data_IF_468085300747
#
_entry.id   IF_468085300747
#
_cell.length_a   1.000
_cell.length_b   1.000
_cell.length_c   1.000
_cell.angle_alpha   90.00
_cell.angle_beta   90.00
_cell.angle_gamma   90.00
#
_symmetry.space_group_name_H-M   'P 1'
#
loop_
_entity.id
_entity.type
_entity.pdbx_description
1 polymer ?
#
# COMPACT_ATOMS: atom_id res chain seq x y z
N UNK A 1 16.42 -20.78 -0.10
CA UNK A 1 16.74 -20.23 -1.43
C UNK A 1 15.83 -20.39 -2.57
N UNK A 2 15.17 -21.32 -2.74
CA UNK A 2 13.98 -21.87 -3.51
C UNK A 2 13.07 -21.02 -3.90
N UNK A 3 12.50 -20.43 -2.81
CA UNK A 3 11.29 -19.57 -2.76
C UNK A 3 11.22 -18.17 -3.09
N UNK A 4 12.70 -17.74 -3.51
CA UNK A 4 12.97 -16.68 -3.85
C UNK A 4 12.81 -16.01 -5.19
N UNK A 5 13.50 -17.33 -5.73
CA UNK A 5 13.42 -17.79 -7.19
C UNK A 5 12.35 -17.82 -8.20
N UNK A 6 11.15 -18.01 -7.25
CA UNK A 6 9.64 -18.66 -8.16
C UNK A 6 9.39 -17.36 -8.46
N UNK A 7 9.30 -16.14 -7.09
CA UNK A 7 8.33 -14.81 -7.08
C UNK A 7 9.12 -13.71 -8.37
N UNK A 8 10.55 -14.40 -8.63
CA UNK A 8 11.30 -13.24 -9.53
C UNK A 8 10.61 -14.25 -11.07
N UNK A 9 10.92 -15.53 -10.91
CA UNK A 9 10.78 -15.64 -12.01
C UNK A 9 8.98 -15.83 -12.79
N UNK A 10 8.00 -15.53 -11.76
CA UNK A 10 6.83 -15.16 -11.96
C UNK A 10 6.66 -13.79 -12.01
N UNK A 11 6.95 -12.73 -11.88
CA UNK A 11 7.37 -11.53 -12.11
C UNK A 11 7.60 -11.15 -13.29
N UNK A 12 8.55 -12.00 -13.79
CA UNK A 12 9.29 -12.09 -15.03
C UNK A 12 8.82 -13.41 -16.30
N UNK A 13 7.79 -14.16 -15.58
CA UNK A 13 6.67 -14.56 -17.06
C UNK A 13 5.31 -13.25 -17.21
N UNK A 14 5.00 -12.98 -16.03
CA UNK A 14 4.14 -11.82 -16.34
C UNK A 14 4.32 -10.47 -17.11
N UNK A 15 5.57 -10.05 -16.93
CA UNK A 15 5.87 -8.77 -17.66
C UNK A 15 6.24 -9.17 -19.07
N UNK A 16 6.23 -11.02 -19.58
CA UNK A 16 6.75 -11.30 -20.82
C UNK A 16 5.61 -11.63 -21.83
N UNK A 17 3.90 -12.14 -20.71
CA UNK A 17 2.62 -12.34 -21.13
C UNK A 17 1.96 -10.76 -21.44
N UNK A 18 2.35 -9.97 -20.84
CA UNK A 18 1.89 -8.55 -21.37
C UNK A 18 2.46 -7.91 -22.47
N UNK A 19 3.50 -8.02 -22.51
CA UNK A 19 3.73 -7.46 -23.59
C UNK A 19 3.77 -8.46 -25.19
N UNK A 20 3.42 -9.75 -24.58
CA UNK A 20 3.00 -10.03 -26.18
C UNK A 20 1.60 -9.52 -26.55
N UNK A 21 0.27 -9.31 -25.52
CA UNK A 21 -1.30 -9.22 -25.64
C UNK A 21 -1.00 -7.98 -26.51
N UNK A 22 -0.30 -7.21 -26.33
CA UNK A 22 -0.63 -5.53 -26.67
C UNK A 22 0.08 -5.12 -27.70
N UNK A 23 0.77 -5.88 -28.97
CA UNK A 23 1.52 -5.52 -30.27
C UNK A 23 0.59 -5.59 -31.32
N UNK A 24 0.04 -4.54 -31.85
CA UNK A 24 -0.82 -3.77 -33.09
C UNK A 24 0.29 -2.70 -33.45
N UNK A 25 0.82 -2.47 -34.39
CA UNK A 25 1.90 -1.88 -35.00
C UNK A 25 1.36 -0.26 -35.14
N UNK A 26 0.45 0.43 -34.33
CA UNK A 26 0.12 1.54 -35.00
C UNK A 26 0.33 2.52 -33.26
N UNK A 27 0.17 2.00 -32.17
CA UNK A 27 -0.30 2.55 -30.86
C UNK A 27 1.08 1.97 -29.96
N UNK A 28 2.41 2.16 -30.41
CA UNK A 28 3.24 1.44 -29.78
C UNK A 28 3.78 2.86 -28.87
N UNK A 29 3.51 3.97 -29.82
CA UNK A 29 4.33 5.44 -29.51
C UNK A 29 3.30 5.47 -28.17
N UNK A 30 2.45 5.52 -27.48
CA UNK A 30 1.72 5.31 -26.15
C UNK A 30 1.94 4.39 -25.12
N UNK A 31 2.71 3.41 -25.35
CA UNK A 31 3.06 2.21 -24.62
C UNK A 31 4.42 2.23 -23.67
N UNK A 32 4.16 3.09 -22.18
CA UNK A 32 5.34 3.15 -21.77
C UNK A 32 5.29 2.21 -20.21
N UNK A 33 6.25 1.10 -20.61
CA UNK A 33 6.58 0.27 -19.18
C UNK A 33 7.66 1.20 -18.18
N UNK A 34 7.34 0.81 -16.52
CA UNK A 34 8.62 1.83 -16.01
C UNK A 34 8.81 1.09 -14.54
N UNK A 35 9.73 0.66 -13.84
CA UNK A 35 10.22 0.34 -12.69
C UNK A 35 10.03 1.55 -11.80
N UNK A 36 9.57 1.29 -10.70
CA UNK A 36 9.76 2.20 -9.64
C UNK A 36 10.39 2.19 -8.27
N UNK A 37 11.49 2.24 -7.55
CA UNK A 37 11.70 1.63 -6.16
C UNK A 37 11.18 3.11 -5.50
N UNK A 38 10.58 3.07 -4.48
CA UNK A 38 9.70 3.56 -3.80
C UNK A 38 9.84 3.32 -2.39
N UNK A 39 9.57 4.97 -1.35
CA UNK A 39 9.03 5.00 0.25
C UNK A 39 8.10 5.41 0.05
N UNK A 40 7.75 5.09 1.29
CA UNK A 40 6.60 5.26 1.48
C UNK A 40 6.46 5.62 3.36
N UNK A 41 5.97 6.96 3.50
CA UNK A 41 4.87 6.96 5.12
C UNK A 41 3.99 6.94 5.24
N UNK A 42 3.19 5.88 6.21
CA UNK A 42 1.63 5.64 6.86
C UNK A 42 1.91 6.08 8.27
N UNK A 43 0.15 6.69 8.47
CA UNK A 43 0.28 6.82 9.88
C UNK A 43 -1.32 6.58 10.24
N UNK A 44 -2.16 5.64 10.96
CA UNK A 44 -3.28 5.30 11.24
C UNK A 44 -4.05 6.32 11.76
N UNK A 45 -4.99 6.75 10.88
CA UNK A 45 -5.69 7.79 10.98
C UNK A 45 -6.56 7.64 12.09
N UNK A 46 -7.71 6.65 11.54
CA UNK A 46 -8.71 6.44 12.28
C UNK A 46 -9.13 4.73 12.06
N UNK A 47 -9.28 4.61 13.54
CA UNK A 47 -10.11 3.35 13.98
C UNK A 47 -11.95 2.93 13.79
N UNK A 48 -11.93 2.33 12.79
CA UNK A 48 -13.38 2.11 12.80
C UNK A 48 -13.81 0.47 13.51
N UNK A 49 -14.53 0.40 14.51
CA UNK A 49 -14.92 -0.95 15.11
C UNK A 49 -15.97 -1.57 14.81
N UNK A 50 -16.00 -2.48 14.28
CA UNK A 50 -17.17 -3.42 14.35
C UNK A 50 -17.72 -4.34 15.39
N UNK A 51 -18.51 -4.37 15.48
CA UNK A 51 -19.56 -5.56 16.92
C UNK A 51 -19.57 -6.63 16.05
N UNK A 52 -19.04 -7.72 17.15
CA UNK A 52 -19.37 -9.35 16.32
C UNK A 52 -20.53 -9.45 18.15
N UNK A 53 -22.16 -9.59 17.93
CA UNK A 53 -22.96 -9.96 18.20
C UNK A 53 -22.69 -10.47 19.90
N UNK A 54 -23.10 -9.30 20.73
CA UNK A 54 -23.98 -9.68 21.81
C UNK A 54 -23.38 -8.89 23.28
N UNK A 55 -22.35 -8.14 23.00
CA UNK A 55 -21.57 -7.05 23.97
C UNK A 55 -21.46 -5.86 23.17
N UNK A 56 -21.77 -4.52 23.87
CA UNK A 56 -21.32 -3.36 23.42
C UNK A 56 -19.53 -3.57 23.83
N UNK A 57 -18.68 -2.91 22.49
CA UNK A 57 -17.50 -2.79 23.23
C UNK A 57 -17.45 -1.92 24.23
N UNK A 58 -16.88 -1.54 24.93
CA UNK A 58 -16.23 -0.96 25.90
C UNK A 58 -15.13 -0.19 25.24
N UNK A 59 -15.58 0.82 24.27
CA UNK A 59 -14.59 1.94 23.00
C UNK A 59 -14.20 2.76 24.15
N UNK A 60 -13.40 2.60 25.53
CA UNK A 60 -12.80 3.26 26.34
C UNK A 60 -11.31 3.52 26.02
N UNK A 61 -10.94 2.51 24.92
CA UNK A 61 -9.20 2.11 24.62
C UNK A 61 -8.75 3.91 24.12
N UNK A 62 -8.19 4.53 24.46
CA UNK A 62 -7.59 5.43 23.62
C UNK A 62 -6.55 5.04 22.80
N UNK A 63 -6.52 5.44 21.48
CA UNK A 63 -6.01 4.98 20.39
C UNK A 63 -5.27 6.46 19.66
N UNK A 64 -3.58 5.97 19.52
CA UNK A 64 -2.38 7.03 18.48
C UNK A 64 -1.87 6.04 17.55
N UNK A 65 -2.04 6.56 16.30
CA UNK A 65 -1.17 6.85 15.26
C UNK A 65 0.21 6.83 15.46
N UNK A 66 1.04 5.85 15.19
CA UNK A 66 2.36 6.48 14.87
C UNK A 66 2.79 6.51 13.37
N UNK A 67 3.93 6.86 13.56
CA UNK A 67 4.88 7.11 12.10
C UNK A 67 5.06 5.57 11.53
N UNK A 68 4.38 4.73 10.41
CA UNK A 68 5.22 3.23 9.77
C UNK A 68 5.23 4.03 8.56
N UNK A 69 5.90 2.51 7.92
CA UNK A 69 5.95 3.32 6.47
C UNK A 69 6.52 1.64 5.54
N UNK A 70 6.65 2.21 4.27
CA UNK A 70 7.11 0.99 3.31
C UNK A 70 7.90 1.36 2.27
N UNK A 71 8.82 0.34 2.11
CA UNK A 71 9.67 0.31 0.74
C UNK A 71 9.45 -0.66 0.02
N UNK A 72 9.59 -0.21 -1.55
CA UNK A 72 9.69 -1.40 -2.18
C UNK A 72 9.62 -1.10 -3.55
N UNK A 73 9.27 -2.17 -4.60
CA UNK A 73 9.24 -1.93 -5.92
C UNK A 73 7.94 -1.69 -7.20
N UNK A 74 7.86 -0.84 -7.63
CA UNK A 74 6.92 -1.02 -8.49
C UNK A 74 6.90 -1.10 -10.21
N UNK A 75 6.47 -2.13 -10.56
CA UNK A 75 5.78 -1.95 -12.22
C UNK A 75 5.02 -1.02 -12.67
N UNK A 76 4.89 -0.32 -13.59
CA UNK A 76 3.75 0.40 -14.06
C UNK A 76 3.77 0.09 -15.71
N UNK A 77 2.22 -0.24 -16.03
CA UNK A 77 2.25 0.39 -17.71
C UNK A 77 1.18 2.03 -17.75
N UNK A 78 1.40 1.96 -18.46
CA UNK A 78 0.94 2.93 -19.47
C UNK A 78 -0.06 3.27 -20.69
N UNK A 79 -1.67 3.28 -20.77
CA UNK A 79 -1.95 3.22 -22.29
C UNK A 79 -2.09 4.72 -22.15
N UNK A 80 -2.19 6.08 -23.06
CA UNK A 80 -2.41 7.04 -23.06
C UNK A 80 -2.84 7.56 -21.78
N UNK A 81 -4.08 7.93 -21.31
CA UNK A 81 -4.01 8.45 -20.25
C UNK A 81 -4.59 7.43 -18.57
N UNK A 82 -4.66 5.92 -18.98
CA UNK A 82 -4.74 5.20 -18.28
C UNK A 82 -3.28 4.62 -18.09
N UNK A 83 -3.46 4.09 -16.31
CA UNK A 83 -2.45 3.32 -16.10
C UNK A 83 -2.71 2.01 -15.16
N UNK A 84 -1.24 1.17 -15.26
CA UNK A 84 -1.75 0.00 -14.17
C UNK A 84 -0.46 -0.11 -13.56
N UNK A 85 -0.34 -0.56 -13.03
CA UNK A 85 0.35 -0.71 -11.48
C UNK A 85 0.69 -1.81 -10.16
N UNK A 86 1.63 -2.58 -10.53
CA UNK A 86 1.60 -3.83 -9.40
C UNK A 86 3.04 -3.37 -8.56
N UNK A 87 2.78 -3.19 -7.33
CA UNK A 87 4.09 -3.59 -6.16
C UNK A 87 4.00 -4.49 -5.24
N UNK A 88 5.26 -4.58 -4.99
CA UNK A 88 5.59 -6.02 -4.00
C UNK A 88 6.32 -4.99 -2.72
N UNK A 89 6.22 -4.56 -1.81
CA UNK A 89 7.03 -3.86 -0.51
C UNK A 89 6.80 -4.77 1.21
N UNK A 90 7.83 -4.38 1.67
CA UNK A 90 7.82 -4.29 3.05
C UNK A 90 6.95 -3.34 3.53
N UNK A 91 5.88 -3.46 4.12
CA UNK A 91 5.24 -2.37 5.26
C UNK A 91 5.43 -2.57 6.73
N UNK A 92 5.24 -1.61 7.84
CA UNK A 92 5.17 -1.64 8.94
C UNK A 92 3.97 -0.92 8.70
N UNK A 93 3.18 -0.92 10.34
CA UNK A 93 1.78 -0.15 10.90
C UNK A 93 2.93 0.06 12.34
N UNK A 94 2.85 1.20 12.73
CA UNK A 94 3.08 1.48 14.26
C UNK A 94 1.68 2.40 14.51
N UNK A 95 1.21 1.68 16.40
CA UNK A 95 0.35 2.64 16.69
C UNK A 95 0.71 2.30 18.31
N UNK A 96 -0.49 2.92 19.13
CA UNK A 96 -0.27 2.89 20.60
C UNK A 96 -2.01 2.47 20.81
N UNK A 97 -1.66 2.29 21.76
CA UNK A 97 -3.82 1.76 22.19
C UNK A 97 -3.42 1.29 23.95
N UNK A 98 -4.31 2.11 24.92
CA UNK A 98 -4.19 1.83 25.80
C UNK A 98 -5.73 2.45 26.81
N UNK A 99 -6.16 1.94 27.98
CA UNK A 99 -7.66 2.08 28.89
C UNK A 99 -7.43 3.94 28.70
N UNK A 100 -6.18 4.47 28.95
CA UNK A 100 -5.93 6.10 29.00
C UNK A 100 -4.72 6.38 28.78
N UNK A 101 -4.14 7.76 28.53
CA UNK A 101 -3.17 7.88 27.94
C UNK A 101 -1.55 7.56 28.56
N UNK A 102 -2.12 7.37 29.88
CA UNK A 102 -0.48 6.68 30.71
C UNK A 102 -0.17 5.04 30.81
N UNK A 103 -1.07 4.57 30.18
CA UNK A 103 -1.25 3.38 30.11
C UNK A 103 -1.02 2.43 28.58
N UNK A 104 -0.64 3.43 27.77
CA UNK A 104 -0.56 2.84 25.97
C UNK A 104 0.36 1.65 25.82
N UNK A 105 -0.10 0.73 25.42
CA UNK A 105 0.48 -0.39 24.64
C UNK A 105 1.36 -0.14 22.98
N UNK A 106 2.78 0.07 23.12
CA UNK A 106 2.87 0.62 21.38
C UNK A 106 2.88 -0.94 20.72
N UNK A 107 2.16 -1.15 19.67
CA UNK A 107 2.70 -2.02 18.57
C UNK A 107 2.86 -1.50 16.92
N UNK A 108 3.64 -2.94 16.73
CA UNK A 108 4.43 -2.36 15.53
C UNK A 108 4.59 -3.47 14.55
N UNK A 109 3.93 -3.58 13.57
CA UNK A 109 3.62 -4.87 12.82
C UNK A 109 3.83 -4.67 11.52
N UNK A 110 5.21 -5.88 10.72
CA UNK A 110 5.85 -5.80 9.91
C UNK A 110 4.68 -6.44 8.53
N UNK A 111 4.60 -6.09 7.40
CA UNK A 111 4.43 -7.03 6.47
C UNK A 111 4.86 -7.21 5.06
N UNK A 112 4.39 -7.88 4.87
CA UNK A 112 4.75 -8.47 3.33
C UNK A 112 3.01 -7.93 2.47
N UNK A 113 3.52 -6.60 1.23
CA UNK A 113 2.37 -6.22 0.79
C UNK A 113 2.64 -6.66 -0.67
N UNK A 114 1.73 -6.98 -1.22
CA UNK A 114 1.82 -7.25 -3.00
C UNK A 114 -0.19 -5.72 -2.91
N UNK A 115 0.38 -4.63 -4.12
CA UNK A 115 -0.42 -4.17 -4.42
C UNK A 115 -0.89 -3.50 -5.65
N UNK A 116 -2.33 -3.80 -6.29
CA UNK A 116 -2.51 -3.60 -7.63
C UNK A 116 -3.08 -1.80 -7.76
N UNK A 117 -2.64 -1.48 -8.94
CA UNK A 117 -3.01 0.16 -8.60
C UNK A 117 -3.69 -0.11 -10.12
N UNK A 118 -4.81 0.85 -10.08
CA UNK A 118 -5.45 1.40 -11.55
C UNK A 118 -5.22 2.32 -11.24
N UNK A 119 -5.07 3.26 -12.25
CA UNK A 119 -4.47 4.97 -12.43
C UNK A 119 -5.14 5.68 -13.75
N UNK A 120 -5.01 6.91 -13.31
CA UNK A 120 -5.62 7.98 -14.59
C UNK A 120 -4.62 8.82 -14.61
N UNK A 121 -4.02 9.46 -15.55
CA UNK A 121 -2.87 10.63 -15.57
C UNK A 121 -3.38 11.59 -16.53
N UNK A 122 -3.36 12.69 -16.01
CA UNK A 122 -3.09 14.23 -17.05
C UNK A 122 -1.94 14.86 -16.93
N UNK A 123 -1.83 15.82 -17.70
CA UNK A 123 -0.73 16.82 -18.44
C UNK A 123 -1.06 17.84 -17.72
N UNK A 124 -0.18 18.37 -16.56
CA UNK A 124 -0.71 19.73 -16.52
C UNK A 124 0.74 20.25 -17.05
N UNK A 125 1.58 20.37 -17.61
CA UNK A 125 2.71 20.76 -18.26
C UNK A 125 3.57 19.82 -18.92
N UNK A 126 4.63 20.03 -20.02
CA UNK A 126 5.08 19.17 -20.59
C UNK A 126 6.20 18.37 -19.52
N UNK A 127 6.73 18.75 -18.60
CA UNK A 127 7.42 17.96 -17.59
C UNK A 127 6.52 17.14 -16.56
N UNK A 128 5.61 17.83 -16.39
CA UNK A 128 4.29 17.51 -15.15
C UNK A 128 3.39 17.06 -15.65
N UNK A 129 2.93 15.47 -14.72
CA UNK A 129 1.61 15.10 -14.82
C UNK A 129 1.08 15.04 -13.70
N UNK A 130 -0.09 15.10 -13.15
CA UNK A 130 -0.83 14.53 -12.18
C UNK A 130 -1.67 13.30 -12.34
N UNK A 131 -1.26 12.63 -11.28
CA UNK A 131 -1.67 11.13 -11.21
C UNK A 131 -2.74 10.59 -10.41
N UNK A 132 -3.51 9.79 -10.57
CA UNK A 132 -4.45 9.67 -9.76
C UNK A 132 -4.71 8.31 -9.52
N UNK A 133 -4.58 7.18 -8.43
CA UNK A 133 -4.29 5.72 -8.30
C UNK A 133 -5.68 5.56 -7.48
N UNK A 134 -5.98 4.24 -7.65
CA UNK A 134 -7.30 3.54 -6.66
C UNK A 134 -6.16 2.39 -6.80
N UNK A 135 -5.42 2.14 -5.36
CA UNK A 135 -4.82 0.96 -5.07
C UNK A 135 -5.50 -0.07 -4.54
N UNK A 136 -5.50 -1.25 -4.88
CA UNK A 136 -5.64 -2.19 -3.73
C UNK A 136 -4.34 -3.29 -3.42
N UNK A 137 -4.62 -3.30 -2.16
CA UNK A 137 -3.52 -4.12 -1.38
C UNK A 137 -3.71 -5.67 -0.35
N UNK A 138 -2.84 -6.64 -0.88
CA UNK A 138 -3.04 -7.20 0.15
C UNK A 138 -1.45 -7.50 0.75
N UNK A 139 -2.32 -7.68 2.27
CA UNK A 139 -0.98 -7.56 3.28
C UNK A 139 -0.76 -8.79 4.45
N UNK A 140 0.26 -9.57 4.09
CA UNK A 140 0.74 -10.88 4.85
C UNK A 140 1.80 -10.13 6.39
N UNK A 141 1.15 -10.62 7.46
CA UNK A 141 1.74 -10.55 8.78
C UNK A 141 3.12 -11.30 8.59
N UNK A 142 4.68 -10.99 8.75
CA UNK A 142 5.83 -11.64 8.69
C UNK A 142 6.21 -11.09 10.59
N UNK A 143 6.03 -10.26 11.05
CA UNK A 143 6.37 -10.08 12.43
C UNK A 143 5.86 -9.27 12.92
N UNK A 144 5.60 -9.19 14.61
CA UNK A 144 4.52 -8.28 15.43
C UNK A 144 5.33 -7.88 16.95
N UNK A 145 6.30 -6.84 17.14
CA UNK A 145 6.30 -6.23 18.22
C UNK A 145 5.58 -5.49 19.25
N UNK A 146 5.32 -5.94 20.28
CA UNK A 146 4.33 -5.53 21.03
C UNK A 146 4.67 -5.15 22.82
N UNK A 147 5.12 -4.34 22.98
CA UNK A 147 4.92 -3.97 24.63
C UNK A 147 4.09 -5.02 25.31
N UNK A 148 4.44 -6.39 25.45
CA UNK A 148 3.27 -7.11 25.83
C UNK A 148 2.97 -8.39 24.97
N UNK A 149 2.04 -9.11 25.02
CA UNK A 149 2.03 -10.23 24.37
C UNK A 149 0.97 -10.22 22.94
N UNK A 150 1.57 -11.03 22.12
CA UNK A 150 1.91 -10.58 20.73
C UNK A 150 0.48 -11.12 20.31
N UNK A 151 -0.98 -11.20 20.68
CA UNK A 151 -1.80 -11.65 20.41
C UNK A 151 -2.89 -11.05 19.68
N UNK A 152 -3.98 -11.18 18.70
CA UNK A 152 -4.63 -9.55 18.55
C UNK A 152 -4.34 -9.18 17.03
N UNK A 153 -3.30 -9.16 16.72
CA UNK A 153 -3.08 -8.43 15.13
C UNK A 153 -3.53 -9.80 14.08
N UNK A 154 -3.55 -9.21 13.19
CA UNK A 154 -3.88 -9.62 11.86
C UNK A 154 -2.94 -10.40 11.13
N UNK A 155 -2.91 -11.68 10.73
CA UNK A 155 -2.20 -12.11 9.74
C UNK A 155 -1.91 -12.02 8.83
N UNK A 156 -3.60 -11.75 7.97
CA UNK A 156 -3.41 -10.56 6.63
C UNK A 156 -4.18 -9.36 6.64
N UNK A 157 -4.50 -8.89 5.97
CA UNK A 157 -5.04 -7.71 5.75
C UNK A 157 -5.41 -7.00 4.23
N UNK A 158 -6.70 -6.68 4.14
CA UNK A 158 -6.68 -6.61 2.81
C UNK A 158 -7.35 -4.57 2.62
N UNK A 159 -6.95 -3.99 1.87
CA UNK A 159 -7.23 -2.69 1.85
C UNK A 159 -7.43 -2.10 0.33
N UNK A 160 -8.14 -0.76 0.28
CA UNK A 160 -7.88 -0.33 -0.95
C UNK A 160 -8.40 1.28 -0.23
N UNK A 161 -7.70 2.12 -1.19
CA UNK A 161 -7.98 3.70 -1.25
C UNK A 161 -7.81 4.38 -2.36
N UNK A 162 -7.43 5.44 -2.00
CA UNK A 162 -7.40 6.54 -3.27
C UNK A 162 -5.64 7.23 -2.97
N UNK A 163 -5.20 7.25 -4.44
CA UNK A 163 -3.64 8.08 -4.16
C UNK A 163 -3.80 9.34 -4.95
N UNK A 164 -3.12 10.68 -5.15
CA UNK A 164 -2.91 11.81 -6.02
C UNK A 164 -1.85 12.54 -5.67
N UNK A 165 -1.22 12.63 -6.80
CA UNK A 165 0.12 13.59 -6.60
C UNK A 165 0.86 13.75 -7.93
N UNK A 166 1.80 14.33 -7.90
CA UNK A 166 2.78 14.72 -8.92
C UNK A 166 3.59 13.90 -9.12
N UNK A 167 3.53 14.23 -11.33
CA UNK A 167 5.32 12.98 -11.60
C UNK A 167 5.80 14.27 -12.47
N UNK A 168 6.93 14.09 -12.12
CA UNK A 168 8.07 15.31 -12.58
C UNK A 168 8.66 14.33 -13.77
N UNK A 169 8.78 14.76 -14.98
CA UNK A 169 9.79 14.16 -15.91
C UNK A 169 11.21 14.97 -15.39
N UNK A 170 12.21 14.40 -14.94
CA UNK A 170 13.35 14.63 -14.84
C UNK A 170 14.52 14.66 -16.56
N UNK A 171 14.10 13.35 -17.05
CA UNK A 171 14.74 13.12 -18.43
C UNK A 171 13.96 12.74 -19.11
N UNK A 172 14.46 12.00 -20.47
CA UNK A 172 13.42 11.11 -21.13
C UNK A 172 13.32 9.61 -20.29
N UNK A 173 13.75 8.81 -19.78
CA UNK A 173 14.22 8.48 -19.32
C UNK A 173 13.43 8.09 -17.81
N UNK A 174 13.75 9.35 -16.83
CA UNK A 174 13.43 9.67 -15.41
C UNK A 174 12.32 10.21 -14.91
N UNK A 175 11.79 9.65 -14.36
CA UNK A 175 10.64 10.76 -13.71
C UNK A 175 10.25 10.69 -11.91
N UNK A 176 10.61 11.49 -11.44
CA UNK A 176 9.88 11.76 -9.99
C UNK A 176 8.41 11.80 -9.81
N UNK A 177 7.96 11.02 -8.86
CA UNK A 177 6.98 10.90 -8.56
C UNK A 177 6.31 10.85 -6.76
N UNK A 178 5.63 11.98 -6.47
CA UNK A 178 5.51 12.01 -4.75
C UNK A 178 3.80 12.09 -4.80
N UNK A 179 2.98 10.91 -4.05
CA UNK A 179 1.86 11.10 -4.16
C UNK A 179 1.16 11.35 -2.52
N UNK A 180 0.19 11.18 -2.36
CA UNK A 180 -0.63 11.19 -0.74
C UNK A 180 -2.09 10.84 -1.29
N UNK A 181 -2.17 9.81 -0.22
CA UNK A 181 -3.34 9.16 -0.57
C UNK A 181 -3.94 8.39 0.79
N UNK A 182 -5.35 8.24 0.60
CA UNK A 182 -6.05 7.38 1.81
C UNK A 182 -6.53 5.81 1.52
N UNK A 183 -6.15 5.01 2.67
CA UNK A 183 -5.97 3.65 2.27
C UNK A 183 -7.17 3.47 3.20
N UNK A 184 -7.70 2.58 3.19
CA UNK A 184 -8.62 1.96 4.26
C UNK A 184 -9.12 0.52 4.27
N UNK A 185 -8.42 -0.34 5.27
CA UNK A 185 -8.88 -1.94 5.63
C UNK A 185 -10.50 -2.17 5.53
N UNK A 186 -10.18 -3.29 4.56
CA UNK A 186 -11.79 -4.11 4.38
C UNK A 186 -12.02 -5.41 5.49
N UNK A 187 -10.53 -6.00 5.88
CA UNK A 187 -9.83 -7.29 6.47
C UNK A 187 -9.62 -6.75 7.65
N UNK A 188 -9.90 -7.73 8.58
CA UNK A 188 -9.73 -7.35 9.59
C UNK A 188 -8.21 -7.27 10.46
N UNK A 189 -7.80 -6.00 11.07
CA UNK A 189 -6.58 -5.86 11.25
C UNK A 189 -6.43 -6.33 12.82
N UNK A 190 -6.87 -6.05 13.39
CA UNK A 190 -7.09 -6.90 14.80
C UNK A 190 -8.29 -7.62 15.28
N UNK A 191 -8.01 -8.84 15.92
CA UNK A 191 -9.01 -9.76 16.62
C UNK A 191 -8.46 -9.81 17.98
N UNK A 192 -9.73 -8.80 18.84
CA UNK A 192 -9.73 -9.55 20.55
C UNK A 192 -10.12 -10.58 20.75
N UNK A 193 -9.47 -11.32 21.27
CA UNK A 193 -10.09 -13.20 21.20
C UNK A 193 -11.28 -12.78 22.65
N UNK A 194 -11.14 -12.26 23.58
CA UNK A 194 -11.69 -11.72 24.67
C UNK A 194 -13.34 -10.90 24.11
N UNK A 195 -12.83 -9.79 23.60
CA UNK A 195 -14.01 -9.06 23.15
C UNK A 195 -15.00 -8.86 22.12
N UNK A 196 -14.09 -9.99 21.03
CA UNK A 196 -14.31 -10.59 19.71
C UNK A 196 -15.07 -9.13 18.80
N UNK A 197 -13.81 -8.39 19.02
CA UNK A 197 -14.39 -7.17 17.75
C UNK A 197 -13.47 -6.96 16.79
N UNK A 198 -13.58 -6.36 15.36
CA UNK A 198 -13.01 -6.49 14.69
C UNK A 198 -12.62 -5.06 14.80
N UNK A 199 -11.50 -4.35 13.79
CA UNK A 199 -10.98 -2.77 13.40
C UNK A 199 -10.33 -3.01 12.44
N UNK A 200 -10.83 -1.79 11.68
CA UNK A 200 -11.05 -1.70 10.41
C UNK A 200 -10.10 -0.16 10.00
N UNK A 201 -8.74 -0.17 10.35
CA UNK A 201 -8.16 0.99 10.15
C UNK A 201 -8.25 2.06 8.99
N UNK A 202 -8.23 3.07 9.13
CA UNK A 202 -8.02 3.84 7.99
C UNK A 202 -6.98 4.93 8.09
N UNK A 203 -6.00 4.91 6.95
CA UNK A 203 -4.32 5.45 7.01
C UNK A 203 -4.26 6.26 6.00
N UNK A 204 -3.59 7.44 6.60
CA UNK A 204 -2.53 8.54 5.40
C UNK A 204 -1.46 7.89 5.13
N UNK A 205 -1.49 7.58 4.08
CA UNK A 205 -0.55 7.76 2.97
C UNK A 205 0.61 8.42 2.16
N UNK A 206 1.94 8.86 2.23
CA UNK A 206 2.68 9.38 1.32
C UNK A 206 3.66 8.76 0.68
N UNK A 207 3.62 8.81 -0.35
CA UNK A 207 5.05 7.88 -0.96
C UNK A 207 5.58 8.72 -2.19
N UNK A 208 7.07 8.45 -1.86
CA UNK A 208 7.78 8.79 -3.27
C UNK A 208 8.72 8.30 -3.79
N UNK A 209 9.21 8.05 -4.84
CA UNK A 209 10.19 7.18 -5.69
C UNK A 209 11.09 7.97 -7.02
N UNK A 210 11.63 7.27 -7.63
CA UNK A 210 11.81 7.16 -8.94
C UNK A 210 11.92 6.72 -9.97
N UNK A 211 11.12 6.46 -11.36
CA UNK A 211 10.57 5.88 -11.77
C UNK A 211 11.31 5.50 -13.33
N UNK A 212 11.83 4.45 -13.69
CA UNK A 212 12.38 4.75 -14.66
C UNK A 212 11.76 3.88 -16.08
N UNK A 213 11.60 4.54 -17.09
CA UNK A 213 10.82 4.27 -18.46
C UNK A 213 11.83 3.27 -19.23
N UNK A 214 11.31 2.19 -19.38
CA UNK A 214 11.86 1.01 -20.11
C UNK A 214 11.52 1.19 -21.85
#
# INVERSE_FOLDING_TARGET
MAKHTLILAGLFACTSLTAQVFYTDSDVRDRNFSVAPYVQANTVFRRTVAEVVGEQPNVTDVFRGGLGGAYGLSINGSLKNFRLGLDAAQSNFVYRQGADLDNMVRTQSNYLMLRGRLGFKTEISDETTLEVWVPIAYRRLQSVQRDGSSDGVASTMTSAGIELGPSIKLNENWSWFGLIGLDNAFSEFEVNPVNAYREYPLWLTMSTGIRFAL
#
